data_IF_702338739394
#
_entry.id   IF_702338739394
#
_cell.length_a   1.000
_cell.length_b   1.000
_cell.length_c   1.000
_cell.angle_alpha   90.00
_cell.angle_beta   90.00
_cell.angle_gamma   90.00
#
_symmetry.space_group_name_H-M   'P 1'
#
loop_
_entity.id
_entity.type
_entity.pdbx_description
1 polymer ?
#
# COMPACT_ATOMS: atom_id res chain seq x y z
N UNK A 1 6.28 13.05 -30.98
CA UNK A 1 6.23 13.10 -29.54
C UNK A 1 7.49 12.00 -29.35
N UNK A 2 8.47 12.78 -28.72
CA UNK A 2 9.45 11.87 -28.42
C UNK A 2 8.73 11.61 -26.93
N UNK A 3 8.83 9.92 -27.11
CA UNK A 3 8.20 9.79 -25.04
C UNK A 3 9.02 9.19 -24.46
N UNK A 4 9.46 10.14 -23.55
CA UNK A 4 9.86 9.94 -22.33
C UNK A 4 9.19 9.39 -21.48
N UNK A 5 9.12 7.79 -21.27
CA UNK A 5 8.60 7.45 -20.22
C UNK A 5 9.75 7.93 -19.13
N UNK A 6 8.65 7.92 -17.69
CA UNK A 6 9.60 7.71 -16.37
C UNK A 6 9.15 6.25 -15.95
N UNK A 7 10.17 5.70 -14.86
CA UNK A 7 10.08 4.37 -14.26
C UNK A 7 10.94 4.61 -13.09
N UNK A 8 9.76 4.00 -12.39
CA UNK A 8 10.23 3.61 -10.58
C UNK A 8 10.93 1.86 -10.33
N UNK A 9 12.20 1.92 -10.06
CA UNK A 9 12.21 0.76 -9.45
C UNK A 9 12.00 0.66 -8.02
N UNK A 10 11.27 -0.18 -7.54
CA UNK A 10 10.91 -0.57 -6.17
C UNK A 10 11.83 -1.31 -5.30
N UNK A 11 13.39 -1.31 -5.70
CA UNK A 11 14.30 -1.57 -4.52
C UNK A 11 14.30 0.04 -3.87
N UNK A 12 14.86 0.81 -4.54
CA UNK A 12 15.16 2.40 -4.67
C UNK A 12 14.13 3.09 -4.01
N UNK A 13 12.95 2.84 -3.75
CA UNK A 13 11.75 3.37 -3.26
C UNK A 13 11.83 2.99 -1.82
N UNK A 14 11.76 1.39 -1.78
CA UNK A 14 11.76 0.99 -0.45
C UNK A 14 13.07 1.49 0.61
N UNK A 15 14.28 1.34 -0.24
CA UNK A 15 15.57 2.23 0.26
C UNK A 15 15.19 3.51 0.56
N UNK A 16 14.93 4.40 -0.46
CA UNK A 16 14.99 5.66 -0.28
C UNK A 16 13.55 6.06 1.07
N UNK A 17 12.49 5.23 0.76
CA UNK A 17 11.73 5.21 2.18
C UNK A 17 12.06 4.93 3.18
N UNK A 18 12.98 4.05 3.46
CA UNK A 18 13.64 3.40 4.82
C UNK A 18 12.52 2.18 5.15
N UNK A 19 11.94 1.36 4.38
CA UNK A 19 10.38 0.79 4.74
C UNK A 19 10.74 -0.84 3.82
N UNK A 20 10.69 -1.28 5.05
CA UNK A 20 9.87 -3.03 3.99
C UNK A 20 8.89 -3.12 2.98
N UNK A 21 8.81 -4.45 2.43
CA UNK A 21 7.57 -4.14 1.19
C UNK A 21 5.98 -4.19 2.06
N UNK A 22 6.03 -5.03 2.81
CA UNK A 22 5.24 -5.04 3.36
C UNK A 22 4.41 -3.63 4.25
N UNK A 23 5.80 -3.00 5.08
CA UNK A 23 5.61 -1.48 5.55
C UNK A 23 4.56 -0.18 4.52
N UNK A 24 5.65 -0.98 3.35
CA UNK A 24 4.99 0.08 1.94
C UNK A 24 3.94 -0.05 1.56
N UNK A 25 3.21 -1.55 1.46
CA UNK A 25 1.91 -1.39 1.36
C UNK A 25 1.10 -1.18 2.11
N UNK A 26 1.34 -1.62 3.76
CA UNK A 26 0.42 -0.94 4.56
C UNK A 26 0.36 0.73 4.42
N UNK A 27 1.03 0.72 4.35
CA UNK A 27 1.76 2.68 3.78
C UNK A 27 0.47 3.19 2.22
N UNK A 28 0.51 2.12 1.99
CA UNK A 28 -0.25 2.75 0.51
C UNK A 28 -1.71 2.35 0.49
N UNK A 29 -2.17 1.63 1.39
CA UNK A 29 -3.20 0.76 2.04
C UNK A 29 -4.08 2.39 2.43
N UNK A 30 -3.18 2.60 3.31
CA UNK A 30 -3.86 3.45 4.60
C UNK A 30 -3.95 5.38 4.11
N UNK A 31 -2.59 5.16 2.77
CA UNK A 31 -2.55 6.77 2.46
C UNK A 31 -3.92 6.50 1.45
N UNK A 32 -4.45 5.63 0.98
CA UNK A 32 -5.38 5.71 -0.07
C UNK A 32 -5.34 4.45 -1.14
N UNK A 33 -6.13 3.69 -1.37
CA UNK A 33 -6.04 3.16 -2.52
C UNK A 33 -7.30 2.58 -3.06
N UNK A 34 -7.75 2.01 -4.12
CA UNK A 34 -8.56 1.55 -4.82
C UNK A 34 -10.05 0.36 -3.74
N UNK A 35 -9.30 -0.24 -3.05
CA UNK A 35 -9.66 -1.26 -1.85
C UNK A 35 -10.22 -0.77 -0.45
N UNK A 36 -10.03 0.02 -0.36
CA UNK A 36 -10.10 0.69 1.22
C UNK A 36 -10.42 1.97 1.15
N UNK A 37 -11.10 3.00 1.18
CA UNK A 37 -11.96 4.18 1.43
C UNK A 37 -10.99 4.72 2.48
N UNK A 38 -10.64 5.94 1.99
CA UNK A 38 -9.40 6.42 2.83
C UNK A 38 -9.74 7.17 4.40
N UNK A 39 -9.11 7.43 5.21
CA UNK A 39 -9.84 8.00 5.98
C UNK A 39 -9.07 9.58 5.71
N UNK A 40 -10.40 10.35 6.91
CA UNK A 40 -10.21 11.80 6.08
C UNK A 40 -8.89 12.65 6.98
N UNK A 41 -7.61 13.05 6.16
CA UNK A 41 -6.56 13.93 6.67
C UNK A 41 -5.78 12.58 7.41
N UNK A 42 -5.29 11.37 6.70
CA UNK A 42 -4.60 10.58 6.54
C UNK A 42 -3.99 10.46 5.05
N UNK A 43 -3.32 11.41 4.51
CA UNK A 43 -2.15 11.48 3.00
C UNK A 43 -0.59 10.77 3.83
N UNK A 44 -0.30 10.48 2.41
CA UNK A 44 1.05 10.07 2.16
C UNK A 44 2.36 10.35 3.52
N UNK A 45 2.10 11.13 4.24
CA UNK A 45 3.17 11.65 4.82
C UNK A 45 2.96 10.52 6.00
N UNK A 46 1.58 10.99 6.64
CA UNK A 46 0.65 10.26 7.95
C UNK A 46 0.84 9.00 7.82
N UNK A 47 0.46 8.30 6.54
CA UNK A 47 0.56 6.98 6.84
C UNK A 47 1.53 6.75 6.37
N UNK A 48 3.26 7.00 5.98
CA UNK A 48 4.07 6.46 6.19
C UNK A 48 4.60 6.59 7.83
N UNK A 49 4.26 7.77 8.32
CA UNK A 49 4.42 7.95 9.88
C UNK A 49 3.95 6.81 10.74
N UNK A 50 2.85 6.67 10.86
CA UNK A 50 1.77 6.03 11.15
C UNK A 50 2.18 4.27 11.01
N UNK A 51 3.06 3.90 10.01
CA UNK A 51 3.42 2.81 9.88
C UNK A 51 4.99 2.45 10.01
N UNK A 52 5.53 3.63 10.05
CA UNK A 52 7.17 3.45 10.67
C UNK A 52 7.47 3.84 12.16
N UNK A 53 6.18 4.24 12.36
CA UNK A 53 6.00 4.21 14.39
C UNK A 53 5.23 3.02 15.22
N UNK A 54 5.41 2.17 14.13
CA UNK A 54 4.23 0.39 14.67
C UNK A 54 3.51 0.76 15.31
N UNK A 55 2.53 1.87 14.89
CA UNK A 55 1.23 1.97 15.94
C UNK A 55 0.25 2.44 14.88
N UNK A 56 0.11 1.95 13.53
CA UNK A 56 -0.48 2.40 12.40
C UNK A 56 -1.88 1.95 13.20
N UNK A 57 -2.84 0.70 13.81
CA UNK A 57 -4.06 0.58 13.72
C UNK A 57 -4.61 1.56 15.03
N UNK A 58 -3.67 1.90 16.33
CA UNK A 58 -3.86 2.66 17.31
C UNK A 58 -4.05 4.22 16.84
N UNK A 59 -3.40 4.45 15.85
CA UNK A 59 -3.81 6.00 15.12
C UNK A 59 -4.44 6.03 14.41
N UNK A 60 -5.08 5.14 13.34
CA UNK A 60 -5.89 5.25 13.01
C UNK A 60 -7.36 4.83 13.99
N UNK A 61 -7.70 4.33 14.59
CA UNK A 61 -8.31 3.80 15.86
C UNK A 61 -8.85 5.56 16.85
N UNK A 62 -7.89 5.84 16.99
CA UNK A 62 -7.90 7.79 17.21
C UNK A 62 -8.47 8.40 16.47
N UNK A 63 -8.83 8.24 15.09
CA UNK A 63 -9.20 9.09 14.11
C UNK A 63 -10.57 9.07 13.80
N UNK A 64 -11.06 8.72 13.94
CA UNK A 64 -12.75 8.45 13.74
C UNK A 64 -13.19 7.47 12.27
N UNK A 65 -11.86 6.51 12.54
CA UNK A 65 -12.03 5.12 11.55
C UNK A 65 -13.42 4.56 11.58
N UNK A 66 -14.20 3.93 10.66
CA UNK A 66 -15.39 3.10 11.14
C UNK A 66 -14.49 1.42 12.14
N UNK A 67 -15.38 1.41 12.83
CA UNK A 67 -15.04 0.63 13.94
C UNK A 67 -15.05 -1.34 12.82
N UNK A 68 -14.69 -1.24 11.86
CA UNK A 68 -14.45 -2.70 11.06
C UNK A 68 -13.18 -2.05 9.98
N UNK A 69 -12.84 -0.72 10.11
CA UNK A 69 -11.41 -0.53 9.40
C UNK A 69 -10.92 -1.13 8.84
N UNK A 70 -9.85 -1.92 10.41
CA UNK A 70 -9.07 -2.74 10.40
C UNK A 70 -9.42 -4.43 9.70
N UNK A 71 -10.74 -4.74 9.70
CA UNK A 71 -11.07 -6.02 8.63
C UNK A 71 -10.66 -5.53 7.27
N UNK A 72 -11.08 -4.31 6.65
CA UNK A 72 -11.25 -3.74 5.52
C UNK A 72 -9.91 -3.28 4.98
N UNK A 73 -9.10 -3.05 6.14
CA UNK A 73 -7.51 -2.74 5.54
C UNK A 73 -6.91 -4.11 5.39
N UNK A 74 -7.29 -5.24 5.92
CA UNK A 74 -7.08 -6.98 6.01
C UNK A 74 -7.11 -7.63 4.45
N UNK A 75 -8.70 -7.04 3.89
CA UNK A 75 -9.35 -7.31 2.80
C UNK A 75 -8.39 -6.95 1.98
N UNK A 76 -7.94 -5.72 1.86
CA UNK A 76 -7.17 -4.84 0.77
C UNK A 76 -5.90 -5.19 0.72
N UNK A 77 -5.49 -5.53 1.85
CA UNK A 77 -4.03 -6.30 2.17
C UNK A 77 -3.76 -7.54 1.09
N UNK A 78 -4.98 -8.51 1.41
CA UNK A 78 -5.32 -9.66 1.00
C UNK A 78 -5.02 -9.58 -0.99
N UNK A 79 -5.57 -8.25 -1.03
CA UNK A 79 -6.01 -8.16 -3.19
C UNK A 79 -4.16 -7.62 -2.82
N UNK A 80 -3.55 -7.05 -2.28
CA UNK A 80 -2.11 -6.80 -2.62
C UNK A 80 -1.00 -8.11 -2.51
N UNK A 81 -1.86 -9.13 -1.84
CA UNK A 81 -1.10 -10.39 -1.22
C UNK A 81 -1.18 -11.69 -2.97
N UNK A 82 -2.68 -11.64 -3.16
CA UNK A 82 -2.95 -12.85 -3.96
C UNK A 82 -4.18 -12.31 -4.84
N UNK A 83 -3.62 -11.55 -5.77
CA UNK A 83 -4.16 -10.73 -6.97
C UNK A 83 -3.98 -11.89 -8.02
N UNK A 84 -4.91 -12.17 -8.83
CA UNK A 84 -4.62 -13.05 -9.87
C UNK A 84 -4.14 -12.51 -11.03
N UNK A 85 -2.98 -13.27 -11.18
CA UNK A 85 -2.17 -13.02 -12.43
C UNK A 85 -1.89 -14.18 -13.37
N UNK A 86 -1.32 -13.84 -14.48
CA UNK A 86 -1.06 -14.42 -15.63
C UNK A 86 0.15 -15.52 -15.14
N UNK A 87 -0.01 -16.49 -15.26
CA UNK A 87 1.19 -17.27 -15.12
C UNK A 87 2.58 -17.04 -16.07
N UNK A 88 3.60 -16.08 -15.45
CA UNK A 88 4.74 -16.12 -16.41
C UNK A 88 5.45 -17.18 -17.14
N UNK A 89 5.31 -18.66 -16.94
CA UNK A 89 5.90 -19.32 -17.72
C UNK A 89 4.88 -20.25 -18.71
N UNK A 90 3.67 -19.56 -18.86
CA UNK A 90 2.82 -20.01 -19.81
C UNK A 90 2.48 -19.06 -21.01
N UNK A 91 3.16 -18.03 -20.97
CA UNK A 91 3.68 -16.99 -22.07
C UNK A 91 4.35 -17.23 -22.38
N UNK A 92 6.01 -18.30 -22.54
CA UNK A 92 6.94 -18.38 -23.41
C UNK A 92 6.50 -19.71 -24.21
N UNK A 93 5.37 -20.43 -24.67
CA UNK A 93 5.20 -21.53 -24.82
C UNK A 93 4.52 -21.63 -25.84
N UNK A 94 4.29 -20.02 -26.86
CA UNK A 94 3.56 -19.96 -27.54
C UNK A 94 4.37 -18.72 -29.13
#
# INVERSE_FOLDING_TARGET
MTGHGEYFELNNILSGLNTTKTEFVHGCIVAGCDYLSNDRGVGIHRAFSFVKSGKLFEELKKKHSPANYEDLFQMALAVFQHQSVFSPTLLRSS
#
